data_IF_965261125188
#
_entry.id   IF_965261125188
#
_cell.length_a   1.000
_cell.length_b   1.000
_cell.length_c   1.000
_cell.angle_alpha   90.00
_cell.angle_beta   90.00
_cell.angle_gamma   90.00
#
_symmetry.space_group_name_H-M   'P 1'
#
loop_
_entity.id
_entity.type
_entity.pdbx_description
1 polymer ?
#
# COMPACT_ATOMS: atom_id res chain seq x y z
N UNK A 1 18.89 -13.65 22.53
CA UNK A 1 20.14 -13.04 21.44
C UNK A 1 19.44 -11.72 21.03
N UNK A 2 20.84 -11.38 21.29
CA UNK A 2 21.41 -10.35 21.01
C UNK A 2 21.13 -9.66 19.42
N UNK A 3 20.23 -8.70 19.27
CA UNK A 3 20.28 -8.52 17.58
C UNK A 3 20.61 -6.87 17.76
N UNK A 4 20.95 -6.50 16.50
CA UNK A 4 21.25 -5.07 16.51
C UNK A 4 20.09 -4.65 15.15
N UNK A 5 19.72 -3.43 15.80
CA UNK A 5 18.70 -2.40 14.28
C UNK A 5 19.64 -1.23 14.08
N UNK A 6 19.40 -1.39 12.96
CA UNK A 6 19.62 -0.18 11.84
C UNK A 6 18.96 0.72 11.44
N UNK A 7 18.81 1.37 11.82
CA UNK A 7 18.65 2.94 11.63
C UNK A 7 18.98 3.96 10.59
N UNK A 8 17.58 3.26 9.42
CA UNK A 8 18.43 4.23 8.14
C UNK A 8 17.84 5.91 8.12
N UNK A 9 17.18 6.26 8.88
CA UNK A 9 16.84 7.38 8.91
C UNK A 9 17.68 8.91 8.67
N UNK A 10 18.84 8.57 8.90
CA UNK A 10 19.96 9.36 8.20
C UNK A 10 20.54 9.33 6.75
N UNK A 11 20.21 7.97 6.09
CA UNK A 11 20.60 8.12 4.88
C UNK A 11 19.22 8.04 4.00
N UNK A 12 18.76 9.32 4.15
CA UNK A 12 17.33 9.80 3.45
C UNK A 12 17.73 10.75 2.07
N UNK A 13 19.04 11.05 1.55
CA UNK A 13 18.96 11.99 -0.12
C UNK A 13 18.77 11.41 -1.12
N UNK A 14 18.31 12.50 -2.05
CA UNK A 14 18.21 12.00 -3.35
C UNK A 14 19.81 12.12 -3.78
N UNK A 15 20.20 10.97 -4.24
CA UNK A 15 21.78 11.15 -4.59
C UNK A 15 21.54 11.56 -6.50
N UNK A 16 21.19 11.53 -6.92
CA UNK A 16 20.99 11.63 -8.25
C UNK A 16 20.07 11.99 -8.93
N UNK A 17 19.15 12.23 -9.52
CA UNK A 17 18.28 12.85 -10.43
C UNK A 17 18.50 13.02 -11.55
N UNK A 18 17.86 12.17 -12.65
CA UNK A 18 17.95 12.30 -14.04
C UNK A 18 16.77 12.48 -14.88
N UNK A 19 16.33 13.66 -14.98
CA UNK A 19 14.84 13.64 -15.81
C UNK A 19 15.05 13.77 -17.28
N UNK A 20 16.47 13.52 -18.18
CA UNK A 20 16.20 12.95 -19.32
C UNK A 20 16.07 11.42 -19.67
N UNK A 21 16.90 10.59 -19.03
CA UNK A 21 16.86 9.54 -18.71
C UNK A 21 15.97 8.87 -17.75
N UNK A 22 15.81 9.43 -17.11
CA UNK A 22 13.99 9.15 -16.70
C UNK A 22 14.24 8.39 -15.15
N UNK A 23 15.47 8.41 -14.37
CA UNK A 23 15.70 8.20 -13.33
C UNK A 23 15.95 8.44 -12.16
N UNK A 24 15.44 8.28 -10.55
CA UNK A 24 16.37 8.96 -9.81
C UNK A 24 16.68 7.70 -8.56
N UNK A 25 18.02 8.10 -8.26
CA UNK A 25 18.49 7.21 -7.48
C UNK A 25 18.83 8.08 -5.81
N UNK A 26 18.04 7.08 -4.61
CA UNK A 26 17.73 7.54 -3.55
C UNK A 26 18.71 6.58 -2.63
N UNK A 27 18.77 7.28 -1.11
CA UNK A 27 19.34 6.09 -0.22
C UNK A 27 18.21 5.92 0.68
N UNK A 28 17.96 4.14 1.35
CA UNK A 28 16.97 3.32 1.32
C UNK A 28 16.06 4.11 2.48
N UNK A 29 16.65 4.79 3.32
CA UNK A 29 16.09 5.90 4.17
C UNK A 29 14.88 7.20 3.68
N UNK A 30 15.16 7.18 2.64
CA UNK A 30 14.50 8.43 1.96
C UNK A 30 12.99 7.94 1.86
N UNK A 31 12.24 9.00 2.25
CA UNK A 31 10.57 8.60 2.67
C UNK A 31 9.89 8.72 1.02
N UNK A 32 8.65 8.36 1.09
CA UNK A 32 7.86 8.25 0.04
C UNK A 32 7.34 9.77 -0.69
N UNK A 33 7.18 10.48 0.97
CA UNK A 33 7.21 11.85 1.05
C UNK A 33 7.50 12.55 0.37
N UNK A 34 8.84 12.96 0.91
CA UNK A 34 9.98 13.61 0.47
C UNK A 34 10.35 13.37 -0.69
N UNK A 35 10.42 12.37 -1.48
CA UNK A 35 10.65 11.61 -2.73
C UNK A 35 9.72 12.81 -3.66
N UNK A 36 8.55 12.13 -3.17
CA UNK A 36 7.15 12.94 -4.09
C UNK A 36 7.13 14.14 -4.09
N UNK A 37 7.36 15.11 -2.90
CA UNK A 37 7.19 16.21 -2.67
C UNK A 37 8.82 17.10 -4.10
N UNK A 38 9.91 16.51 -3.86
CA UNK A 38 10.94 17.39 -4.26
C UNK A 38 10.79 16.65 -5.93
N UNK A 39 10.48 15.59 -5.92
CA UNK A 39 9.58 15.49 -7.95
C UNK A 39 8.95 16.36 -8.42
N UNK A 40 8.22 16.60 -7.66
CA UNK A 40 6.61 17.27 -8.10
C UNK A 40 7.14 18.80 -7.98
N UNK A 41 7.91 19.75 -7.72
CA UNK A 41 8.46 21.35 -7.30
C UNK A 41 9.17 20.96 -8.00
N UNK A 42 9.82 20.36 -9.25
CA UNK A 42 10.64 20.71 -10.40
C UNK A 42 9.71 21.19 -11.57
N UNK A 43 11.01 22.40 -12.62
CA UNK A 43 10.20 23.03 -13.75
C UNK A 43 9.30 21.82 -14.69
N UNK A 44 9.93 20.79 -14.71
CA UNK A 44 9.11 19.70 -15.27
C UNK A 44 8.70 18.56 -14.34
N UNK A 45 7.01 18.75 -13.40
CA UNK A 45 7.05 17.68 -12.43
C UNK A 45 7.38 16.29 -12.78
N UNK A 46 7.99 15.30 -12.41
CA UNK A 46 8.19 13.92 -12.63
C UNK A 46 7.76 13.40 -11.55
N UNK A 47 7.19 12.25 -11.57
CA UNK A 47 6.87 10.96 -10.84
C UNK A 47 7.52 9.48 -10.33
N UNK A 48 7.69 8.83 -9.51
CA UNK A 48 7.93 7.27 -10.04
C UNK A 48 6.96 6.66 -10.55
N UNK A 49 6.38 5.88 -11.35
CA UNK A 49 5.03 5.13 -11.57
C UNK A 49 4.29 4.62 -10.40
N UNK A 50 4.60 3.32 -9.55
CA UNK A 50 3.85 3.73 -8.24
C UNK A 50 5.24 4.52 -6.99
N UNK A 51 4.50 5.65 -7.08
CA UNK A 51 4.54 6.23 -5.73
C UNK A 51 4.45 6.44 -4.14
N UNK A 52 4.00 5.74 -3.68
CA UNK A 52 4.27 4.65 -2.32
C UNK A 52 2.85 4.58 -1.70
N UNK A 53 2.76 4.06 -0.64
CA UNK A 53 1.68 3.60 0.40
C UNK A 53 0.89 4.62 0.93
N UNK A 54 -0.31 4.88 1.52
CA UNK A 54 -0.70 6.01 2.10
C UNK A 54 0.28 5.92 3.65
N UNK A 55 0.81 5.38 4.07
CA UNK A 55 1.68 5.70 5.11
C UNK A 55 3.19 6.01 4.76
N UNK A 56 3.28 6.53 3.40
CA UNK A 56 4.71 7.21 2.67
C UNK A 56 5.09 8.15 3.53
N UNK A 57 4.62 8.97 4.66
CA UNK A 57 5.05 10.13 5.50
C UNK A 57 6.17 9.21 6.15
N UNK A 58 6.13 8.27 7.00
CA UNK A 58 6.97 7.56 7.71
C UNK A 58 7.58 6.25 6.33
N UNK A 59 7.10 5.79 5.59
CA UNK A 59 7.35 4.27 5.36
C UNK A 59 8.72 4.98 4.39
N UNK A 60 9.85 4.12 3.99
CA UNK A 60 11.12 4.46 3.38
C UNK A 60 10.85 3.76 2.20
N UNK A 61 12.15 4.03 1.58
CA UNK A 61 11.93 3.44 -0.33
C UNK A 61 12.80 2.22 0.13
N UNK A 62 13.58 1.82 0.42
CA UNK A 62 14.24 0.37 0.83
C UNK A 62 13.21 -0.42 1.74
N UNK A 63 12.27 0.02 2.44
CA UNK A 63 11.58 -0.39 3.44
C UNK A 63 10.19 -0.94 2.38
N UNK A 64 9.76 -0.42 1.47
CA UNK A 64 9.04 -0.61 0.46
C UNK A 64 9.75 -1.80 -0.42
N UNK A 65 10.58 -1.48 -0.78
CA UNK A 65 11.48 -2.43 -1.66
C UNK A 65 11.54 -3.97 -1.36
N UNK A 66 11.85 -4.12 0.02
CA UNK A 66 11.74 -5.03 0.39
C UNK A 66 10.56 -6.09 0.85
N UNK A 67 9.76 -4.91 1.04
CA UNK A 67 8.55 -5.93 1.40
C UNK A 67 7.23 -5.82 0.08
N UNK A 68 7.88 -5.28 -0.78
CA UNK A 68 7.15 -5.47 -2.15
C UNK A 68 6.01 -4.41 -1.99
N UNK A 69 5.43 -3.44 -1.42
CA UNK A 69 4.94 -2.12 -1.42
C UNK A 69 3.72 -2.07 -2.52
N UNK A 70 2.87 -1.50 -2.58
CA UNK A 70 1.83 -1.24 -3.25
C UNK A 70 0.91 0.04 -2.38
N UNK A 71 0.38 0.63 -3.67
CA UNK A 71 -0.98 1.48 -3.58
C UNK A 71 -1.03 2.33 -4.56
N UNK A 72 -0.52 3.63 -3.93
CA UNK A 72 -0.77 4.83 -5.11
C UNK A 72 -0.03 4.52 -6.69
N UNK A 73 -0.45 4.86 -7.39
CA UNK A 73 -0.17 4.16 -9.13
C UNK A 73 -0.18 3.03 -9.45
N UNK A 74 -0.37 1.98 -8.18
CA UNK A 74 -0.25 0.35 -8.84
C UNK A 74 -1.37 -0.46 -9.42
N UNK A 75 -2.57 0.60 -10.16
CA UNK A 75 -3.43 0.11 -11.07
C UNK A 75 -2.85 -0.19 -11.89
N UNK A 76 -2.17 0.87 -12.65
CA UNK A 76 -1.39 0.91 -13.70
C UNK A 76 0.03 0.52 -13.68
N UNK A 77 1.06 0.77 -12.48
CA UNK A 77 2.06 0.48 -12.68
C UNK A 77 2.83 -0.55 -11.72
N UNK A 78 1.72 -1.78 -11.47
CA UNK A 78 1.78 -2.59 -10.10
C UNK A 78 2.64 -2.23 -8.88
N UNK A 79 3.53 -3.07 -8.72
CA UNK A 79 3.81 -2.88 -6.98
C UNK A 79 4.84 -2.40 -6.77
N UNK A 80 5.96 -1.23 -6.19
CA UNK A 80 7.31 -1.38 -5.99
C UNK A 80 8.08 -1.63 -6.91
N UNK A 81 8.21 -2.86 -7.12
CA UNK A 81 9.29 -3.80 -7.93
C UNK A 81 9.56 -3.34 -9.41
N UNK A 82 7.90 -3.03 -9.82
CA UNK A 82 8.80 -3.07 -11.33
C UNK A 82 9.24 -1.23 -11.45
N UNK A 83 9.22 -0.81 -10.26
CA UNK A 83 9.97 0.47 -10.56
C UNK A 83 11.35 0.84 -10.62
N UNK A 84 12.17 -0.52 -9.80
CA UNK A 84 13.29 -0.25 -9.29
C UNK A 84 14.05 -0.66 -10.89
N UNK A 85 14.93 -0.21 -10.81
CA UNK A 85 16.09 -0.32 -11.81
C UNK A 85 16.88 -1.09 -11.25
N UNK A 86 17.65 -0.49 -9.90
CA UNK A 86 18.68 -0.97 -10.00
C UNK A 86 19.15 -0.62 -8.52
N UNK A 87 19.87 -1.48 -7.46
CA UNK A 87 20.48 -0.75 -6.15
C UNK A 87 21.36 -1.54 -5.83
N UNK A 88 22.20 -0.44 -4.83
CA UNK A 88 23.34 -1.31 -4.25
C UNK A 88 23.21 -1.61 -3.19
N UNK A 89 23.72 -2.91 -2.43
CA UNK A 89 23.14 -3.46 -1.56
C UNK A 89 24.65 -4.27 -0.41
N UNK A 90 24.80 -3.60 0.76
CA UNK A 90 25.79 -3.97 1.84
C UNK A 90 25.32 -5.78 1.93
N UNK A 91 26.37 -6.42 2.03
CA UNK A 91 26.37 -8.11 2.39
C UNK A 91 26.76 -8.14 3.52
N UNK A 92 27.03 -9.61 4.08
CA UNK A 92 26.98 -9.75 5.26
C UNK A 92 28.43 -9.62 5.40
N UNK A 93 29.50 -9.84 4.97
CA UNK A 93 30.96 -9.44 4.88
C UNK A 93 31.34 -7.92 5.10
N UNK A 94 29.89 -7.17 4.75
CA UNK A 94 30.81 -5.52 4.29
C UNK A 94 30.87 -5.41 2.83
N UNK A 95 31.20 -6.33 1.67
CA UNK A 95 31.27 -6.11 0.26
C UNK A 95 29.88 -5.38 0.19
N UNK A 96 30.07 -4.61 -0.89
CA UNK A 96 28.94 -3.42 -1.71
C UNK A 96 28.42 -4.24 -3.15
N UNK A 97 27.71 -4.32 -3.24
CA UNK A 97 27.18 -5.31 -4.36
C UNK A 97 25.88 -4.33 -5.44
N UNK A 98 26.57 -4.12 -6.56
CA UNK A 98 25.69 -3.52 -7.42
C UNK A 98 24.62 -4.05 -8.17
N UNK A 99 23.39 -3.61 -8.18
CA UNK A 99 22.66 -4.72 -9.07
C UNK A 99 22.23 -3.79 -10.35
N UNK A 100 21.07 -3.98 -11.69
CA UNK A 100 20.92 -3.52 -12.48
C UNK A 100 22.17 -3.38 -13.52
N UNK A 101 22.21 -2.18 -14.46
CA UNK A 101 22.84 -1.13 -15.71
C UNK A 101 24.16 -0.82 -15.09
N UNK A 102 24.07 0.17 -13.41
CA UNK A 102 25.42 0.52 -13.26
C UNK A 102 26.36 -0.70 -12.34
N UNK A 103 25.78 -1.89 -12.86
CA UNK A 103 26.88 -2.68 -12.73
C UNK A 103 27.81 -2.81 -13.60
N UNK A 104 27.33 -2.36 -14.80
CA UNK A 104 28.48 -2.07 -16.12
C UNK A 104 29.57 -1.31 -15.49
N UNK A 105 30.62 -1.69 -16.17
CA UNK A 105 32.05 -0.67 -15.96
C UNK A 105 31.67 0.81 -16.30
N UNK A 106 30.99 1.29 -17.02
CA UNK A 106 30.84 2.38 -17.87
C UNK A 106 29.33 3.32 -17.98
N UNK A 107 28.61 2.18 -16.94
CA UNK A 107 27.00 2.10 -17.13
C UNK A 107 26.67 3.00 -16.12
N UNK A 108 25.38 3.93 -16.37
CA UNK A 108 24.38 4.48 -15.72
C UNK A 108 22.90 3.46 -15.03
N UNK A 109 22.27 3.83 -14.27
CA UNK A 109 21.52 3.09 -13.77
C UNK A 109 20.16 2.69 -14.80
N UNK A 110 19.89 3.07 -15.80
CA UNK A 110 18.88 3.22 -16.31
C UNK A 110 18.29 1.77 -16.47
N UNK A 111 18.98 0.90 -16.02
CA UNK A 111 17.96 -0.37 -17.09
C UNK A 111 18.46 -1.27 -15.90
N UNK A 112 16.97 -2.52 -15.76
CA UNK A 112 17.23 -3.06 -14.93
C UNK A 112 18.23 -4.40 -15.63
N UNK A 113 17.52 -5.11 -16.92
CA UNK A 113 17.97 -6.46 -16.87
C UNK A 113 19.26 -6.39 -17.70
N UNK A 114 20.43 -6.14 -17.19
CA UNK A 114 21.93 -6.23 -17.45
C UNK A 114 22.11 -7.16 -17.08
N UNK A 115 21.69 -8.45 -17.77
CA UNK A 115 21.90 -10.12 -17.59
C UNK A 115 20.53 -10.56 -16.49
N UNK A 116 20.96 -11.52 -16.18
CA UNK A 116 19.69 -11.95 -15.09
C UNK A 116 19.19 -10.72 -14.40
N UNK A 117 18.04 -10.80 -13.79
CA UNK A 117 17.16 -10.17 -12.63
C UNK A 117 17.78 -10.55 -11.48
N UNK A 118 19.30 -9.96 -11.12
CA UNK A 118 19.71 -10.05 -9.91
C UNK A 118 19.34 -8.61 -9.12
N UNK A 119 18.10 -8.13 -9.55
CA UNK A 119 17.49 -6.62 -8.43
C UNK A 119 16.34 -7.56 -8.06
N UNK A 120 15.94 -8.51 -8.83
CA UNK A 120 14.76 -9.39 -8.14
C UNK A 120 14.83 -9.73 -6.43
N UNK A 121 16.35 -10.64 -6.77
CA UNK A 121 16.61 -11.10 -5.40
C UNK A 121 16.67 -10.43 -4.31
N UNK A 122 16.66 -8.95 -4.13
CA UNK A 122 16.79 -8.04 -3.17
C UNK A 122 15.32 -7.20 -3.06
N UNK A 123 14.31 -7.47 -3.87
CA UNK A 123 12.98 -7.23 -4.00
C UNK A 123 11.76 -8.41 -2.99
N UNK A 124 10.97 -7.39 -2.44
CA UNK A 124 10.36 -8.53 -1.17
C UNK A 124 10.93 -9.74 -0.66
N UNK A 125 12.39 -9.25 0.04
CA UNK A 125 13.41 -10.12 0.79
C UNK A 125 13.60 -9.83 1.71
N UNK A 126 12.49 -9.23 2.58
CA UNK A 126 11.99 -8.84 3.95
C UNK A 126 13.79 -8.39 4.43
N UNK A 127 14.64 -8.15 3.91
CA UNK A 127 15.93 -8.05 4.14
C UNK A 127 16.31 -9.28 4.62
N UNK A 128 16.57 -10.17 3.76
CA UNK A 128 17.17 -11.75 4.24
C UNK A 128 18.37 -11.88 3.54
N UNK A 129 18.58 -11.28 2.38
CA UNK A 129 20.23 -11.02 1.72
C UNK A 129 20.86 -10.26 1.65
N UNK A 130 20.36 -8.68 2.45
CA UNK A 130 21.21 -7.69 2.60
C UNK A 130 20.73 -6.58 2.68
N UNK A 131 21.36 -4.84 3.33
CA UNK A 131 20.94 -4.00 3.64
C UNK A 131 20.86 -2.95 2.23
N UNK A 132 19.77 -2.94 2.34
CA UNK A 132 19.73 -1.70 0.75
C UNK A 132 20.18 -0.22 1.45
N UNK A 133 21.26 0.11 0.63
CA UNK A 133 21.94 1.46 0.95
C UNK A 133 21.33 2.36 -0.46
N UNK A 134 21.42 2.13 -1.58
CA UNK A 134 20.97 2.79 -2.55
C UNK A 134 19.64 2.59 -3.59
N UNK A 135 19.25 2.98 -3.69
CA UNK A 135 17.60 2.45 -4.85
C UNK A 135 17.21 3.27 -6.09
N UNK A 136 17.80 2.97 -7.38
CA UNK A 136 17.28 3.56 -8.55
C UNK A 136 15.85 3.18 -8.88
N UNK A 137 14.92 4.17 -9.15
CA UNK A 137 13.88 4.11 -9.40
C UNK A 137 13.75 4.82 -10.58
N UNK A 138 12.79 3.93 -11.51
CA UNK A 138 12.05 4.61 -13.06
C UNK A 138 11.70 6.11 -12.56
N UNK A 139 11.49 6.96 -13.53
CA UNK A 139 10.63 7.74 -13.40
C UNK A 139 9.50 8.15 -14.66
N UNK A 140 8.57 8.70 -14.49
CA UNK A 140 7.46 9.45 -15.58
C UNK A 140 7.63 10.98 -15.22
N UNK A 141 6.67 11.28 -16.53
CA UNK A 141 6.01 12.50 -16.36
C UNK A 141 4.96 12.96 -15.32
N UNK A 142 4.71 13.77 -14.62
CA UNK A 142 3.69 13.53 -13.73
C UNK A 142 2.48 14.13 -14.80
N UNK A 143 1.74 13.07 -14.43
CA UNK A 143 0.02 13.09 -15.60
C UNK A 143 -0.17 14.07 -15.41
N UNK A 144 -1.01 14.88 -16.38
CA UNK A 144 -1.01 16.58 -16.33
C UNK A 144 -2.86 16.70 -16.46
N UNK A 145 -3.36 15.40 -16.39
CA UNK A 145 -4.67 15.27 -16.22
C UNK A 145 -5.05 14.04 -15.07
N UNK A 146 -5.93 14.07 -13.84
CA UNK A 146 -6.21 13.21 -12.92
C UNK A 146 -7.75 13.63 -12.75
N UNK A 147 -8.89 12.36 -13.04
CA UNK A 147 -10.25 12.50 -12.91
C UNK A 147 -10.21 11.35 -11.91
N UNK A 148 -11.41 11.88 -11.13
CA UNK A 148 -12.35 10.91 -9.51
C UNK A 148 -13.48 10.28 -9.77
N UNK A 149 -13.42 9.11 -9.24
CA UNK A 149 -15.27 8.88 -9.35
C UNK A 149 -15.04 7.60 -8.18
N UNK A 150 -16.59 7.70 -7.80
CA UNK A 150 -16.73 6.52 -6.86
C UNK A 150 -18.15 6.48 -6.92
N UNK A 151 -18.29 5.01 -6.75
CA UNK A 151 -19.79 3.66 -6.87
C UNK A 151 -20.05 3.35 -5.67
N UNK A 152 -21.19 3.02 -4.95
CA UNK A 152 -21.99 2.26 -4.02
C UNK A 152 -22.47 1.02 -5.06
N UNK A 153 -22.06 -0.24 -3.75
CA UNK A 153 -22.63 -1.71 -4.14
C UNK A 153 -23.63 -1.74 -2.95
N UNK A 154 -24.22 -2.59 -3.00
CA UNK A 154 -25.16 -3.34 -1.86
C UNK A 154 -24.45 -4.78 -1.39
N UNK A 155 -23.98 -5.44 -2.68
CA UNK A 155 -23.13 -6.74 -2.15
C UNK A 155 -21.26 -6.35 -2.70
N UNK A 156 -20.62 -7.15 -1.91
CA UNK A 156 -19.14 -7.58 -1.86
C UNK A 156 -18.96 -8.10 -3.32
N UNK A 157 -19.63 -9.03 -4.12
CA UNK A 157 -19.59 -9.67 -4.81
C UNK A 157 -19.85 -8.59 -6.28
N UNK A 158 -20.83 -8.06 -6.27
CA UNK A 158 -20.75 -6.67 -7.01
C UNK A 158 -19.99 -6.09 -7.14
N UNK A 159 -19.12 -5.12 -6.13
CA UNK A 159 -18.14 -4.57 -6.03
C UNK A 159 -16.85 -5.46 -6.98
N UNK A 160 -16.37 -6.50 -6.00
CA UNK A 160 -15.32 -7.47 -6.64
C UNK A 160 -15.67 -7.77 -8.09
N UNK A 161 -17.07 -7.74 -8.93
CA UNK A 161 -16.50 -8.55 -10.21
C UNK A 161 -16.34 -7.26 -10.73
N UNK A 162 -16.74 -5.75 -10.82
CA UNK A 162 -16.81 -4.70 -11.40
C UNK A 162 -15.27 -4.40 -10.90
N UNK A 163 -14.61 -4.38 -9.91
CA UNK A 163 -13.02 -4.31 -9.70
C UNK A 163 -12.05 -5.14 -11.09
N UNK A 164 -12.61 -6.37 -10.95
CA UNK A 164 -11.88 -7.47 -11.73
C UNK A 164 -12.28 -7.14 -13.29
N UNK A 165 -12.94 -6.66 -13.42
CA UNK A 165 -13.46 -6.14 -14.90
C UNK A 165 -12.40 -4.91 -14.91
N UNK A 166 -12.18 -3.73 -14.26
CA UNK A 166 -11.32 -2.38 -14.51
C UNK A 166 -10.08 -3.07 -14.22
N UNK A 167 -9.30 -3.84 -13.31
CA UNK A 167 -8.39 -4.50 -13.25
C UNK A 167 -7.85 -4.88 -14.63
N UNK A 168 -8.62 -5.71 -15.32
CA UNK A 168 -8.00 -5.70 -16.93
C UNK A 168 -8.12 -5.38 -18.35
N UNK A 169 -8.62 -4.05 -17.27
CA UNK A 169 -9.11 -2.56 -18.40
C UNK A 169 -7.78 -2.14 -18.34
N UNK A 170 -6.73 -2.10 -17.25
CA UNK A 170 -5.98 -1.45 -17.02
C UNK A 170 -5.77 0.21 -16.98
N UNK A 171 -7.59 0.79 -16.67
CA UNK A 171 -7.50 2.11 -16.89
C UNK A 171 -7.46 3.13 -15.24
N UNK A 172 -7.47 2.30 -14.71
CA UNK A 172 -7.28 3.06 -13.09
C UNK A 172 -6.03 3.27 -12.63
N UNK A 173 -5.49 4.35 -12.52
CA UNK A 173 -4.42 4.33 -11.82
C UNK A 173 -4.22 3.83 -10.17
N UNK A 174 -5.59 4.19 -9.79
CA UNK A 174 -5.91 3.24 -8.71
C UNK A 174 -7.32 3.09 -8.55
N UNK A 175 -7.51 1.95 -7.87
CA UNK A 175 -8.83 1.20 -8.00
C UNK A 175 -9.11 0.42 -6.36
N UNK A 176 -9.54 1.26 -5.46
CA UNK A 176 -9.96 0.69 -3.79
C UNK A 176 -11.25 0.71 -3.66
N UNK A 177 -11.31 -0.96 -3.07
CA UNK A 177 -13.03 -1.04 -2.46
C UNK A 177 -12.69 -0.67 -0.88
N UNK A 178 -13.78 -0.43 -0.30
CA UNK A 178 -14.29 -0.19 1.16
C UNK A 178 -15.30 -0.94 1.59
N UNK A 179 -15.30 -1.91 2.74
CA UNK A 179 -15.83 -2.52 3.70
C UNK A 179 -17.12 -1.38 4.49
N UNK A 180 -18.28 -1.30 4.90
CA UNK A 180 -19.56 -0.70 5.78
C UNK A 180 -18.46 -0.38 7.18
N UNK A 181 -17.68 -0.96 7.36
CA UNK A 181 -17.05 -0.54 8.63
C UNK A 181 -15.64 0.07 8.18
N UNK A 182 -14.87 0.40 7.32
CA UNK A 182 -14.34 1.37 6.91
C UNK A 182 -14.90 2.66 6.66
N UNK A 183 -15.99 2.65 5.75
CA UNK A 183 -17.06 3.94 5.34
C UNK A 183 -17.79 4.11 6.64
N UNK A 184 -17.81 3.47 7.51
CA UNK A 184 -18.07 4.31 8.85
C UNK A 184 -17.34 4.99 9.67
N UNK A 185 -16.29 4.08 9.50
CA UNK A 185 -14.73 4.86 10.11
C UNK A 185 -14.25 6.51 9.45
N UNK A 186 -14.57 6.73 8.39
CA UNK A 186 -14.34 7.69 7.87
C UNK A 186 -15.20 8.37 7.87
N UNK A 187 -17.00 8.32 7.98
CA UNK A 187 -17.20 9.44 8.54
C UNK A 187 -16.94 9.88 9.94
N UNK A 188 -16.79 8.74 10.48
CA UNK A 188 -16.24 9.04 12.26
C UNK A 188 -15.16 10.44 12.66
N UNK A 189 -14.17 9.70 11.53
CA UNK A 189 -12.66 10.52 11.96
C UNK A 189 -12.90 11.82 11.28
N UNK A 190 -13.64 12.35 10.68
CA UNK A 190 -14.47 13.04 10.13
C UNK A 190 -12.59 14.22 9.69
N UNK A 191 -12.11 14.66 8.27
CA UNK A 191 -11.13 15.43 8.29
C UNK A 191 -11.17 16.85 9.31
N UNK A 192 -10.09 16.87 9.64
CA UNK A 192 -10.24 17.91 10.69
C UNK A 192 -10.62 18.99 10.21
N UNK A 193 -11.13 19.97 10.58
CA UNK A 193 -11.47 21.16 9.83
C UNK A 193 -10.13 21.91 8.94
N UNK A 194 -9.64 21.83 10.06
CA UNK A 194 -8.03 22.76 9.37
C UNK A 194 -7.54 21.57 7.70
N UNK A 195 -7.83 20.62 7.59
CA UNK A 195 -7.11 20.05 6.93
C UNK A 195 -8.03 20.08 5.89
N UNK A 196 -9.71 19.98 5.87
CA UNK A 196 -10.35 20.19 4.97
C UNK A 196 -9.89 21.52 4.35
N UNK A 197 -9.96 23.00 5.16
CA UNK A 197 -9.40 23.94 4.43
C UNK A 197 -8.18 24.23 3.97
N UNK A 198 -7.32 23.52 3.90
CA UNK A 198 -6.33 23.36 3.19
C UNK A 198 -6.37 22.50 1.86
N UNK A 199 -7.15 21.11 1.96
CA UNK A 199 -7.42 20.37 0.84
C UNK A 199 -8.87 21.47 0.13
N UNK A 200 -9.01 22.16 0.76
CA UNK A 200 -10.04 23.55 -0.33
C UNK A 200 -9.18 24.11 -0.79
N UNK A 201 -8.03 24.59 0.30
CA UNK A 201 -7.02 25.59 -0.44
C UNK A 201 -6.44 25.49 -1.87
N UNK A 202 -6.13 23.80 -1.91
CA UNK A 202 -4.87 23.19 -2.60
C UNK A 202 -5.93 22.46 -4.11
N UNK A 203 -7.34 22.51 -3.61
CA UNK A 203 -8.10 22.31 -4.98
C UNK A 203 -8.37 23.20 -5.70
N UNK A 204 -9.01 24.32 -5.02
CA UNK A 204 -9.29 25.92 -5.38
C UNK A 204 -8.23 26.29 -6.85
N UNK A 205 -6.92 26.35 -6.07
CA UNK A 205 -5.78 26.53 -6.99
C UNK A 205 -5.21 25.18 -7.88
N UNK A 206 -5.41 24.51 -7.16
CA UNK A 206 -5.52 23.12 -8.87
C UNK A 206 -6.40 23.48 -9.48
N UNK A 207 -7.42 24.03 -9.75
CA UNK A 207 -8.50 23.62 -10.76
C UNK A 207 -8.70 25.40 -11.46
N UNK A 208 -8.54 26.54 -11.11
CA UNK A 208 -8.16 27.37 -11.43
C UNK A 208 -9.85 28.23 -11.63
N UNK A 209 -9.84 29.08 -9.77
CA UNK A 209 -10.72 30.01 -10.09
C UNK A 209 -12.17 29.48 -9.25
N UNK A 210 -13.33 29.94 -9.76
CA UNK A 210 -14.55 29.70 -9.80
C UNK A 210 -15.07 28.34 -9.14
N UNK A 211 -14.55 27.86 -10.16
CA UNK A 211 -14.95 26.12 -10.50
C UNK A 211 -14.02 25.69 -9.23
N UNK A 212 -12.96 25.60 -9.32
CA UNK A 212 -12.35 25.11 -7.94
C UNK A 212 -13.03 25.11 -6.30
N UNK A 213 -13.30 27.09 -6.12
CA UNK A 213 -13.87 26.99 -5.58
C UNK A 213 -15.34 26.37 -5.31
N UNK A 214 -16.03 25.82 -6.13
CA UNK A 214 -17.01 25.49 -6.24
C UNK A 214 -16.87 23.40 -5.80
N UNK A 215 -15.95 23.26 -6.69
CA UNK A 215 -15.76 21.51 -6.12
C UNK A 215 -15.42 21.69 -5.09
N UNK A 216 -14.46 22.80 -4.08
CA UNK A 216 -14.32 22.47 -2.89
C UNK A 216 -15.33 22.54 -1.97
N UNK A 217 -16.50 23.43 -2.35
CA UNK A 217 -17.60 23.52 -1.47
C UNK A 217 -18.58 22.49 -1.64
N UNK A 218 -18.96 21.80 -2.75
CA UNK A 218 -19.26 20.29 -2.65
C UNK A 218 -18.52 19.18 -2.11
N UNK A 219 -17.22 19.10 -1.59
CA UNK A 219 -16.78 18.52 -1.46
C UNK A 219 -16.97 18.63 0.32
N UNK A 220 -16.73 20.27 0.99
CA UNK A 220 -16.77 20.42 2.46
C UNK A 220 -18.20 19.92 2.48
N UNK A 221 -19.40 20.16 1.81
CA UNK A 221 -20.68 19.98 2.09
C UNK A 221 -21.26 18.72 1.89
N UNK A 222 -20.66 17.25 1.03
CA UNK A 222 -20.96 16.31 0.86
C UNK A 222 -20.86 15.20 2.14
N UNK A 223 -19.27 15.65 2.60
CA UNK A 223 -18.86 14.91 3.23
C UNK A 223 -19.59 13.80 4.09
N UNK A 224 -20.29 13.69 4.66
CA UNK A 224 -20.71 12.68 5.93
C UNK A 224 -22.09 12.29 5.13
N UNK A 225 -22.70 12.45 4.40
CA UNK A 225 -24.17 11.94 3.98
C UNK A 225 -24.54 10.71 3.76
N UNK A 226 -23.22 10.37 2.33
CA UNK A 226 -23.54 9.79 1.24
C UNK A 226 -23.26 8.42 1.41
N UNK A 227 -21.97 8.19 2.08
CA UNK A 227 -21.62 6.55 2.57
C UNK A 227 -22.75 6.12 3.64
N UNK A 228 -23.64 6.25 4.16
CA UNK A 228 -24.91 6.16 5.10
C UNK A 228 -25.82 5.87 4.12
N UNK A 229 -25.42 5.44 3.04
CA UNK A 229 -26.98 4.81 2.00
C UNK A 229 -26.33 4.12 1.03
N UNK A 230 -24.95 3.65 1.27
CA UNK A 230 -23.93 2.31 0.67
C UNK A 230 -23.61 1.39 1.69
N UNK A 231 -23.55 0.12 1.19
CA UNK A 231 -23.02 -1.17 2.13
C UNK A 231 -21.02 -1.01 1.97
N UNK A 232 -20.55 -1.54 0.58
CA UNK A 232 -19.71 -1.42 -0.35
C UNK A 232 -19.23 0.19 -1.18
N UNK A 233 -18.33 0.57 -0.94
CA UNK A 233 -17.99 1.56 -2.16
C UNK A 233 -16.28 1.53 -2.53
N UNK A 234 -16.56 1.54 -3.88
CA UNK A 234 -15.32 1.58 -4.18
C UNK A 234 -14.55 3.08 -5.21
N UNK A 235 -13.41 3.28 -5.09
CA UNK A 235 -13.26 4.44 -5.31
C UNK A 235 -11.97 4.43 -6.33
N UNK A 236 -11.67 5.19 -7.53
CA UNK A 236 -10.97 5.29 -8.50
C UNK A 236 -10.79 6.62 -8.96
N UNK A 237 -9.04 6.43 -9.25
CA UNK A 237 -8.47 7.44 -9.90
C UNK A 237 -8.12 7.14 -11.54
N UNK A 238 -8.09 8.12 -12.29
CA UNK A 238 -7.85 8.13 -13.51
C UNK A 238 -6.67 9.11 -13.89
N UNK A 239 -5.72 8.77 -14.42
CA UNK A 239 -4.51 9.69 -14.95
C UNK A 239 -4.34 9.47 -15.93
N UNK A 240 -4.01 10.81 -16.58
CA UNK A 240 -3.29 10.96 -18.12
C UNK A 240 -2.77 11.90 -18.37
N UNK A 241 -2.02 11.63 -19.43
CA UNK A 241 -1.71 13.20 -20.38
C UNK A 241 -2.21 13.97 -21.22
N UNK A 242 -3.91 13.51 -21.75
CA UNK A 242 -4.48 13.80 -22.24
C UNK A 242 -5.63 13.89 -21.62
N UNK A 243 -6.83 14.95 -21.84
CA UNK A 243 -7.77 15.15 -20.96
C UNK A 243 -9.30 13.75 -21.99
N UNK A 244 -9.10 14.03 -23.27
CA UNK A 244 -10.12 13.05 -23.50
C UNK A 244 -9.64 11.55 -23.39
N UNK A 245 -8.93 10.83 -23.23
CA UNK A 245 -8.29 9.95 -23.13
C UNK A 245 -8.65 9.43 -21.49
N UNK A 246 -8.56 10.32 -20.68
CA UNK A 246 -8.99 10.52 -19.16
C UNK A 246 -10.26 10.03 -19.10
N UNK A 247 -11.43 11.18 -19.58
CA UNK A 247 -12.77 11.24 -19.77
C UNK A 247 -13.17 9.54 -20.16
N UNK A 248 -12.85 9.29 -21.02
CA UNK A 248 -12.64 7.85 -22.51
C UNK A 248 -12.70 6.79 -21.00
N UNK A 249 -11.81 6.52 -19.91
CA UNK A 249 -11.34 5.61 -19.12
C UNK A 249 -12.39 5.80 -18.11
N UNK A 250 -12.95 7.18 -17.57
CA UNK A 250 -13.51 7.15 -16.91
C UNK A 250 -15.32 7.17 -17.26
N UNK A 251 -15.36 7.24 -18.67
CA UNK A 251 -17.27 6.34 -18.88
C UNK A 251 -16.95 5.10 -19.40
N UNK A 252 -15.67 4.86 -19.46
CA UNK A 252 -15.41 3.10 -19.69
C UNK A 252 -15.67 2.69 -18.05
N UNK A 253 -14.88 3.10 -17.47
CA UNK A 253 -15.30 2.82 -16.20
C UNK A 253 -16.64 3.11 -15.19
N UNK A 254 -17.26 4.07 -15.59
CA UNK A 254 -18.73 4.02 -15.49
C UNK A 254 -19.98 3.32 -15.69
N UNK A 255 -19.68 2.67 -16.89
CA UNK A 255 -20.18 1.85 -17.77
C UNK A 255 -20.47 0.39 -17.28
N UNK A 256 -18.80 0.05 -16.62
CA UNK A 256 -18.93 -1.11 -16.26
C UNK A 256 -19.35 -1.06 -14.72
N UNK A 257 -19.36 0.18 -13.81
CA UNK A 257 -20.26 0.02 -12.78
C UNK A 257 -21.71 -0.57 -12.80
N UNK A 258 -21.90 0.43 -13.64
CA UNK A 258 -23.49 0.74 -13.73
C UNK A 258 -23.73 -1.09 -14.56
N UNK A 259 -23.17 -1.55 -15.26
CA UNK A 259 -23.36 -2.86 -15.48
C UNK A 259 -23.89 -4.02 -14.10
N UNK A 260 -22.28 -3.68 -13.19
CA UNK A 260 -22.92 -3.99 -12.07
C UNK A 260 -23.94 -3.87 -11.20
N UNK A 261 -24.43 -2.96 -11.15
CA UNK A 261 -25.61 -2.80 -10.54
C UNK A 261 -24.45 -1.67 -9.18
N UNK A 262 -23.72 -1.03 -9.83
CA UNK A 262 -23.36 0.17 -8.76
C UNK A 262 -23.85 1.64 -8.86
N UNK A 263 -24.10 2.47 -8.25
CA UNK A 263 -24.91 3.26 -7.87
C UNK A 263 -23.47 4.51 -7.79
N UNK A 264 -23.37 5.86 -8.81
CA UNK A 264 -22.29 6.24 -8.34
C UNK A 264 -22.72 7.63 -7.37
N UNK A 265 -21.41 7.65 -6.92
CA UNK A 265 -21.65 8.60 -5.42
C UNK A 265 -20.39 9.73 -5.15
N UNK A 266 -20.30 10.70 -4.23
CA UNK A 266 -19.06 11.31 -4.37
C UNK A 266 -18.53 11.10 -4.08
N UNK A 267 -17.44 11.58 -5.01
CA UNK A 267 -15.88 11.34 -5.45
C UNK A 267 -14.87 12.06 -4.55
N UNK A 268 -15.44 12.38 -2.87
CA UNK A 268 -14.44 13.36 -2.27
C UNK A 268 -13.52 12.55 -1.85
N UNK A 269 -13.32 11.70 -1.49
CA UNK A 269 -12.29 10.68 -0.78
C UNK A 269 -11.20 10.33 -1.90
N UNK A 270 -11.37 9.67 -3.07
CA UNK A 270 -10.01 9.73 -4.07
C UNK A 270 -9.51 10.92 -4.15
N UNK A 271 -10.31 12.17 -4.56
CA UNK A 271 -10.01 13.50 -4.31
C UNK A 271 -8.82 13.87 -3.55
N UNK A 272 -9.19 13.64 -1.85
CA UNK A 272 -8.75 14.01 -1.00
C UNK A 272 -7.56 13.40 -0.89
N UNK A 273 -7.62 11.67 -1.22
CA UNK A 273 -6.24 10.67 -1.19
C UNK A 273 -5.26 11.03 -2.23
N UNK A 274 -5.64 11.88 -3.04
CA UNK A 274 -4.44 11.96 -4.35
C UNK A 274 -3.98 13.62 -4.07
N UNK A 275 -4.97 14.43 -3.40
CA UNK A 275 -4.04 15.34 -2.63
C UNK A 275 -3.52 15.44 -1.68
N UNK A 276 -3.79 15.00 -0.88
CA UNK A 276 -3.08 14.54 0.22
C UNK A 276 -2.61 13.51 0.34
N UNK A 277 -1.79 12.78 -0.74
CA UNK A 277 -1.34 10.94 -0.72
C UNK A 277 -0.13 10.33 0.58
N UNK A 278 0.37 11.39 1.52
CA UNK A 278 0.70 10.58 2.62
C UNK A 278 0.40 11.44 3.62
N UNK A 279 -0.94 11.66 3.94
CA UNK A 279 -1.89 12.09 5.08
C UNK A 279 -1.33 11.32 6.48
N UNK A 280 -2.24 12.03 7.92
CA UNK A 280 -1.76 11.10 8.62
C UNK A 280 -1.77 9.90 9.09
N UNK A 281 -1.10 9.75 9.65
CA UNK A 281 -0.52 7.95 9.79
C UNK A 281 -1.36 7.19 10.77
N UNK A 282 -2.03 7.78 11.48
CA UNK A 282 -3.32 7.36 12.39
C UNK A 282 -3.88 6.56 12.10
N UNK A 283 -4.77 7.19 11.12
CA UNK A 283 -6.11 6.38 10.42
C UNK A 283 -5.10 5.04 9.73
N UNK A 284 -4.15 4.86 9.47
CA UNK A 284 -3.30 3.66 8.71
C UNK A 284 -2.94 2.72 10.00
N UNK A 285 -2.51 3.36 10.93
CA UNK A 285 -1.81 2.21 12.18
C UNK A 285 -2.75 2.05 12.97
N UNK A 286 -4.16 3.10 13.48
CA UNK A 286 -4.85 2.22 14.38
C UNK A 286 -6.18 2.74 14.18
N UNK A 287 -7.22 2.40 14.60
CA UNK A 287 -9.16 2.64 14.61
C UNK A 287 -9.05 3.84 15.04
N UNK A 288 -10.38 4.01 14.55
CA UNK A 288 -10.55 5.39 15.07
C UNK A 288 -10.95 5.87 16.08
N UNK A 289 -10.89 4.93 17.28
CA UNK A 289 -10.85 5.07 18.59
C UNK A 289 -9.66 4.89 18.95
N UNK A 290 -8.71 4.35 18.67
CA UNK A 290 -7.25 4.09 19.33
C UNK A 290 -7.05 2.40 19.27
N UNK A 291 -8.25 1.56 18.70
CA UNK A 291 -8.25 0.24 18.69
C UNK A 291 -6.44 -0.25 17.38
N UNK A 292 -5.62 -1.17 18.04
CA UNK A 292 -4.58 -1.66 17.16
C UNK A 292 -5.26 -2.27 16.09
N UNK A 293 -4.60 -2.01 15.04
CA UNK A 293 -4.46 -2.22 13.43
C UNK A 293 -4.08 -3.57 13.23
N UNK A 294 -4.83 -5.01 12.56
CA UNK A 294 -3.99 -6.00 12.42
C UNK A 294 -3.95 -6.41 11.43
N UNK A 295 -3.43 -6.20 9.96
CA UNK A 295 -4.03 -6.92 8.44
C UNK A 295 -3.67 -7.97 8.56
N UNK A 296 -4.01 -8.81 7.63
CA UNK A 296 -3.54 -9.50 6.69
C UNK A 296 -3.77 -9.54 5.29
N UNK A 297 -2.26 -9.88 4.34
CA UNK A 297 -2.65 -9.37 3.00
C UNK A 297 -2.86 -10.69 2.15
N UNK A 298 -3.75 -10.84 1.70
CA UNK A 298 -3.70 -11.71 0.27
C UNK A 298 -3.50 -11.31 -1.02
N UNK A 299 -2.63 -11.66 -1.95
CA UNK A 299 -2.40 -11.86 -3.66
C UNK A 299 -3.66 -13.16 -4.18
N UNK A 300 -4.12 -12.28 -5.27
CA UNK A 300 -4.88 -13.86 -5.56
C UNK A 300 -5.39 -13.25 -7.26
N UNK A 301 -5.21 -14.03 -8.11
CA UNK A 301 -5.24 -13.83 -9.41
C UNK A 301 -6.77 -13.40 -9.70
N UNK A 302 -7.44 -12.59 -10.56
CA UNK A 302 -8.29 -11.92 -10.37
C UNK A 302 -10.02 -12.88 -10.49
N UNK A 303 -9.83 -13.68 -11.11
CA UNK A 303 -10.51 -15.58 -11.43
C UNK A 303 -10.55 -15.63 -9.90
N UNK A 304 -10.25 -15.29 -8.50
CA UNK A 304 -10.58 -15.59 -7.42
C UNK A 304 -10.93 -14.90 -6.76
N UNK A 305 -11.12 -13.65 -6.85
CA UNK A 305 -11.32 -12.22 -6.19
C UNK A 305 -12.35 -12.29 -5.92
N UNK A 306 -13.84 -12.63 -6.28
CA UNK A 306 -15.16 -12.79 -5.46
C UNK A 306 -15.35 -13.98 -4.45
N UNK A 307 -15.06 -14.86 -4.99
CA UNK A 307 -14.95 -16.53 -3.99
C UNK A 307 -14.02 -15.88 -2.56
N UNK A 308 -12.90 -15.16 -3.08
CA UNK A 308 -12.21 -15.12 -1.38
C UNK A 308 -12.66 -13.88 -1.02
N UNK A 309 -13.62 -12.87 -1.73
CA UNK A 309 -14.29 -11.71 -0.92
C UNK A 309 -15.15 -12.50 -0.04
N UNK A 310 -15.76 -13.14 -0.60
CA UNK A 310 -17.37 -14.09 0.13
C UNK A 310 -16.77 -14.81 1.17
N UNK A 311 -15.61 -15.92 0.72
CA UNK A 311 -15.00 -16.55 1.76
C UNK A 311 -14.60 -15.89 2.85
N UNK A 312 -13.84 -14.51 2.98
CA UNK A 312 -13.33 -13.71 3.45
C UNK A 312 -14.69 -13.18 4.75
N UNK A 313 -15.69 -12.95 4.22
CA UNK A 313 -16.84 -12.53 4.89
C UNK A 313 -18.02 -13.78 5.70
N UNK A 314 -17.26 -14.96 4.96
CA UNK A 314 -18.15 -16.12 5.68
C UNK A 314 -17.47 -16.27 7.19
N UNK A 315 -15.99 -16.51 7.11
CA UNK A 315 -14.72 -16.22 8.10
C UNK A 315 -15.32 -15.19 9.49
N UNK A 316 -15.57 -14.32 8.65
CA UNK A 316 -15.77 -13.18 10.05
C UNK A 316 -17.04 -13.17 10.60
N UNK A 317 -18.43 -14.22 9.52
CA UNK A 317 -19.66 -14.13 10.31
C UNK A 317 -19.53 -15.37 11.24
N UNK A 318 -18.77 -16.31 10.95
CA UNK A 318 -18.42 -17.81 11.31
C UNK A 318 -17.82 -17.02 12.88
N UNK A 319 -17.10 -16.56 12.87
CA UNK A 319 -16.70 -16.17 14.37
C UNK A 319 -17.33 -14.58 14.91
N UNK A 320 -18.31 -14.39 14.44
CA UNK A 320 -19.04 -13.43 14.80
C UNK A 320 -19.30 -13.47 16.18
N UNK A 321 -20.02 -14.55 16.98
CA UNK A 321 -19.67 -14.30 18.92
C UNK A 321 -18.68 -14.77 19.20
N UNK A 322 -17.47 -14.60 18.80
CA UNK A 322 -16.20 -14.75 19.57
C UNK A 322 -15.88 -12.99 19.78
N UNK A 323 -16.06 -12.39 18.20
CA UNK A 323 -15.65 -11.05 18.50
C UNK A 323 -16.46 -10.42 19.34
N UNK A 324 -17.91 -10.72 18.73
CA UNK A 324 -18.49 -9.69 19.78
C UNK A 324 -18.12 -9.75 21.72
N UNK A 325 -18.19 -11.02 21.66
CA UNK A 325 -17.88 -11.38 23.44
C UNK A 325 -16.71 -10.77 23.55
N UNK A 326 -15.61 -10.03 22.39
CA UNK A 326 -14.18 -9.45 23.29
C UNK A 326 -14.16 -8.15 22.37
N UNK A 327 -15.37 -7.68 21.90
CA UNK A 327 -15.48 -6.44 21.25
C UNK A 327 -14.56 -5.94 20.34
N UNK A 328 -13.80 -7.16 19.51
CA UNK A 328 -13.24 -7.06 18.16
C UNK A 328 -13.91 -7.06 16.81
N UNK A 329 -13.58 -5.99 16.18
CA UNK A 329 -13.91 -5.49 14.86
C UNK A 329 -12.93 -6.20 13.79
N UNK A 330 -13.79 -5.90 12.61
CA UNK A 330 -12.93 -6.55 11.48
C UNK A 330 -13.74 -5.66 10.02
N UNK A 331 -12.58 -5.34 9.16
CA UNK A 331 -12.76 -4.64 7.77
C UNK A 331 -11.75 -5.43 7.04
N UNK A 332 -12.07 -4.90 6.11
CA UNK A 332 -11.39 -5.03 4.63
C UNK A 332 -11.37 -3.80 3.95
N UNK A 333 -10.15 -3.62 3.29
CA UNK A 333 -9.51 -3.12 1.62
C UNK A 333 -9.38 -3.85 0.71
N UNK A 334 -10.20 -3.86 -0.52
CA UNK A 334 -9.76 -4.37 -1.66
C UNK A 334 -9.02 -3.54 -2.57
N UNK A 335 -7.96 -3.94 -3.26
CA UNK A 335 -7.75 -3.43 -4.23
C UNK A 335 -6.81 -3.73 -5.17
N UNK A 336 -6.24 -3.78 -6.54
CA UNK A 336 -5.41 -4.00 -7.06
C UNK A 336 -4.01 -3.35 -7.87
N UNK A 337 -3.14 -4.25 -8.13
CA UNK A 337 -2.05 -3.83 -8.58
C UNK A 337 -1.66 -4.81 -9.90
N UNK A 338 -2.12 -3.85 -11.39
CA UNK A 338 -2.05 -4.50 -12.37
C UNK A 338 -3.34 -5.49 -12.57
N UNK A 339 -2.59 -6.52 -13.07
CA UNK A 339 -4.14 -7.87 -12.92
C UNK A 339 -3.87 -8.55 -11.73
N UNK A 340 -3.08 -8.41 -10.40
CA UNK A 340 -3.10 -9.50 -9.25
C UNK A 340 -4.06 -8.43 -8.78
N UNK A 341 -4.92 -9.23 -8.08
CA UNK A 341 -6.11 -8.65 -7.12
C UNK A 341 -5.66 -8.85 -5.69
N UNK A 342 -5.98 -7.88 -4.28
CA UNK A 342 -5.62 -7.81 -3.05
C UNK A 342 -7.02 -7.65 -2.49
N UNK A 343 -7.02 -8.64 -1.24
CA UNK A 343 -8.20 -8.26 -0.43
C UNK A 343 -6.91 -8.25 1.29
N UNK A 344 -7.16 -7.42 1.44
CA UNK A 344 -6.85 -6.43 3.09
C UNK A 344 -7.33 -7.24 4.28
N UNK A 345 -8.04 -8.14 4.67
CA UNK A 345 -8.76 -7.55 5.99
C UNK A 345 -7.95 -7.77 6.80
N UNK A 346 -8.72 -6.82 7.94
CA UNK A 346 -8.02 -6.09 8.92
C UNK A 346 -8.64 -6.50 10.36
N UNK A 347 -8.45 -6.72 11.34
CA UNK A 347 -8.70 -6.88 13.02
C UNK A 347 -8.04 -5.74 13.69
N UNK A 348 -9.43 -4.86 14.34
CA UNK A 348 -9.05 -3.99 15.72
C UNK A 348 -9.54 -4.68 16.77
N UNK A 349 -9.21 -4.21 17.43
CA UNK A 349 -9.40 -4.10 19.61
C UNK A 349 -8.60 -3.34 19.84
N UNK A 350 -9.25 -2.81 21.08
CA UNK A 350 -8.38 -2.00 22.23
C UNK A 350 -7.23 -3.08 23.06
N UNK A 351 -6.05 -2.34 22.80
CA UNK A 351 -4.88 -2.50 23.69
C UNK A 351 -3.95 -2.30 23.99
N UNK A 352 -3.29 -2.27 25.15
CA UNK A 352 -2.12 -1.33 25.75
C UNK A 352 -1.32 -0.72 23.87
N UNK A 353 -0.95 0.69 23.90
CA UNK A 353 -0.17 1.36 22.80
C UNK A 353 1.09 1.33 23.26
N UNK A 354 2.05 0.54 22.32
CA UNK A 354 3.48 0.64 23.19
C UNK A 354 4.02 2.10 22.30
N UNK A 355 5.06 2.19 23.22
CA UNK A 355 5.69 3.57 22.97
C UNK A 355 5.71 4.11 21.35
N UNK A 356 6.19 3.07 20.47
CA UNK A 356 6.22 3.35 19.45
C UNK A 356 5.29 3.83 18.91
N UNK A 357 4.07 3.16 18.74
CA UNK A 357 2.76 3.54 18.18
C UNK A 357 2.90 4.85 18.87
N UNK A 358 2.56 5.39 19.92
CA UNK A 358 2.63 6.20 20.65
C UNK A 358 3.01 7.66 20.05
N UNK A 359 4.36 7.51 19.85
CA UNK A 359 5.18 8.35 18.95
C UNK A 359 5.33 8.75 17.62
N UNK A 360 3.94 8.09 16.85
CA UNK A 360 3.91 8.23 15.51
C UNK A 360 2.15 8.80 15.04
N UNK A 361 1.75 8.92 16.23
CA UNK A 361 0.16 9.91 16.23
C UNK A 361 0.42 11.63 16.92
N UNK A 362 -0.70 12.07 16.93
CA UNK A 362 -0.76 13.40 17.11
C UNK A 362 -0.90 13.73 18.81
N UNK A 363 -0.06 14.48 19.31
CA UNK A 363 -0.17 14.58 20.75
C UNK A 363 -1.35 14.26 21.51
N UNK A 364 -2.34 14.92 21.04
CA UNK A 364 -3.66 14.76 21.62
C UNK A 364 -4.20 13.45 21.54
N UNK A 365 -3.81 12.61 20.56
CA UNK A 365 -4.57 11.29 20.54
C UNK A 365 -3.32 10.43 21.19
N UNK A 366 -2.23 10.75 21.57
CA UNK A 366 -1.16 10.00 22.35
C UNK A 366 -1.70 10.11 24.06
N UNK A 367 -2.03 11.08 23.95
CA UNK A 367 -1.99 11.48 25.27
C UNK A 367 -3.77 11.05 26.18
N UNK A 368 -4.66 10.74 24.55
CA UNK A 368 -6.16 10.77 25.29
C UNK A 368 -5.81 8.74 25.04
N UNK A 369 -5.13 7.79 24.61
CA UNK A 369 -5.13 6.31 23.74
C UNK A 369 -3.52 5.64 24.93
N UNK A 370 -2.75 6.73 25.65
CA UNK A 370 -1.81 6.49 26.47
C UNK A 370 -2.39 5.18 27.63
N UNK A 371 -3.74 5.43 27.99
CA UNK A 371 -4.16 4.91 29.28
C UNK A 371 -4.89 3.45 28.97
N UNK A 372 -4.76 3.16 27.53
CA UNK A 372 -6.08 2.29 27.28
C UNK A 372 -5.04 0.90 28.08
N UNK A 373 -6.04 -0.02 28.84
CA UNK A 373 -5.11 -0.96 29.50
C UNK A 373 -4.72 -1.88 28.58
N UNK A 374 -3.75 -2.60 29.20
CA UNK A 374 -3.31 -4.44 28.12
C UNK A 374 -4.31 -4.89 28.49
N UNK A 375 -4.61 -6.28 27.17
CA UNK A 375 -5.83 -6.78 27.54
C UNK A 375 -5.22 -8.21 26.85
N UNK A 376 -4.72 -9.61 27.38
CA UNK A 376 -4.03 -10.55 27.22
C UNK A 376 -5.02 -11.35 26.34
N UNK A 377 -5.97 -11.61 27.41
CA UNK A 377 -7.02 -12.55 26.48
C UNK A 377 -7.52 -11.98 25.25
N UNK A 378 -7.43 -11.08 24.97
CA UNK A 378 -8.35 -10.33 23.92
C UNK A 378 -7.10 -10.09 22.70
N UNK A 379 -5.40 -9.96 22.81
CA UNK A 379 -4.81 -10.09 22.08
C UNK A 379 -5.08 -11.15 21.29
N UNK A 380 -4.76 -12.23 22.49
CA UNK A 380 -4.77 -13.97 21.92
C UNK A 380 -5.74 -14.46 21.19
N UNK A 381 -7.16 -13.72 21.22
CA UNK A 381 -8.24 -14.02 20.53
C UNK A 381 -7.88 -13.46 19.19
N UNK A 382 -7.56 -12.07 19.13
CA UNK A 382 -7.20 -11.08 18.13
C UNK A 382 -5.93 -12.11 17.21
N UNK A 383 -5.15 -12.49 17.76
CA UNK A 383 -4.12 -13.48 17.00
C UNK A 383 -4.51 -14.55 16.38
N UNK A 384 -5.28 -15.04 17.21
CA UNK A 384 -6.28 -16.51 16.57
C UNK A 384 -6.97 -16.00 15.11
N UNK A 385 -7.83 -14.85 15.48
CA UNK A 385 -8.39 -14.41 14.41
C UNK A 385 -7.28 -14.20 12.81
N UNK A 386 -6.50 -13.59 13.50
CA UNK A 386 -5.58 -13.08 11.86
C UNK A 386 -4.83 -14.67 11.50
N UNK A 387 -4.50 -15.98 12.73
CA UNK A 387 -4.01 -16.84 11.88
C UNK A 387 -5.05 -17.85 11.29
N UNK A 388 -5.95 -17.47 11.12
CA UNK A 388 -7.45 -18.40 10.66
C UNK A 388 -7.62 -17.45 9.70
N UNK A 389 -7.91 -15.99 9.42
CA UNK A 389 -7.55 -15.78 7.79
C UNK A 389 -6.45 -16.11 6.94
N UNK A 390 -5.33 -16.13 7.66
CA UNK A 390 -4.02 -16.36 6.65
C UNK A 390 -4.04 -18.44 6.54
N UNK A 391 -4.36 -18.56 7.08
CA UNK A 391 -4.87 -20.15 7.10
C UNK A 391 -5.72 -20.58 5.89
N UNK A 392 -6.71 -19.50 5.78
CA UNK A 392 -7.72 -19.58 4.64
C UNK A 392 -7.18 -18.84 3.49
N UNK A 393 -6.36 -18.04 3.72
CA UNK A 393 -5.65 -17.72 2.37
C UNK A 393 -4.28 -18.50 1.85
N UNK A 394 -3.91 -19.00 2.53
CA UNK A 394 -2.74 -20.36 2.17
C UNK A 394 -3.45 -21.60 1.72
N UNK A 395 -5.11 -22.10 2.23
CA UNK A 395 -5.51 -23.00 1.43
C UNK A 395 -6.38 -22.86 0.30
N UNK A 396 -6.27 -21.45 -0.07
CA UNK A 396 -6.69 -21.14 -1.11
C UNK A 396 -5.45 -20.64 -2.39
N UNK A 397 -4.46 -20.94 -2.11
CA UNK A 397 -3.33 -20.43 -3.03
C UNK A 397 -2.77 -19.28 -3.02
N UNK A 398 -3.43 -18.29 -2.31
CA UNK A 398 -3.36 -16.71 -2.19
C UNK A 398 -1.35 -16.45 -2.08
N UNK A 399 -1.05 -15.50 -2.58
CA UNK A 399 0.00 -15.33 -2.15
C UNK A 399 0.34 -14.07 -0.77
N UNK A 400 1.03 -14.07 -0.26
CA UNK A 400 1.15 -12.93 0.62
C UNK A 400 2.50 -11.87 0.59
N UNK A 401 1.76 -10.65 0.54
CA UNK A 401 2.62 -9.32 0.44
C UNK A 401 3.06 -9.38 2.38
N UNK A 402 4.53 -8.53 2.10
CA UNK A 402 5.12 -8.34 3.42
C UNK A 402 5.52 -9.10 4.18
N UNK A 403 6.09 -10.27 3.58
CA UNK A 403 6.44 -11.61 3.98
C UNK A 403 6.76 -12.05 5.45
N UNK A 404 7.91 -11.17 6.04
CA UNK A 404 8.84 -10.81 7.15
C UNK A 404 8.77 -12.10 7.75
N UNK A 405 8.42 -12.47 8.67
CA UNK A 405 8.85 -13.31 9.30
C UNK A 405 7.28 -14.31 10.07
N UNK A 406 6.31 -13.80 9.88
CA UNK A 406 4.94 -14.44 10.14
C UNK A 406 4.25 -15.22 8.84
N UNK A 407 4.38 -14.73 7.77
CA UNK A 407 4.08 -15.80 6.82
C UNK A 407 4.84 -17.39 6.44
N UNK A 408 4.68 -18.28 6.43
CA UNK A 408 5.23 -19.48 6.48
C UNK A 408 5.75 -19.46 5.12
N UNK A 409 6.71 -18.55 4.15
CA UNK A 409 6.85 -18.55 3.26
C UNK A 409 7.45 -20.24 2.67
N UNK A 410 8.14 -20.75 3.61
CA UNK A 410 9.15 -22.07 3.08
C UNK A 410 8.07 -22.96 3.29
N UNK A 411 6.91 -23.36 3.64
CA UNK A 411 6.29 -24.20 4.06
C UNK A 411 5.35 -24.11 2.89
N UNK A 412 4.94 -22.95 2.32
CA UNK A 412 4.14 -23.15 1.03
C UNK A 412 4.47 -23.25 -0.37
N UNK A 413 6.11 -23.59 -0.44
CA UNK A 413 6.45 -23.61 -1.57
C UNK A 413 6.23 -25.66 -1.53
N UNK A 414 6.22 -25.56 -2.94
CA UNK A 414 5.76 -27.25 -3.10
C UNK A 414 7.05 -26.82 -4.81
N UNK A 415 8.37 -26.95 -4.09
CA UNK A 415 9.28 -26.76 -4.79
C UNK A 415 10.74 -27.28 -4.37
N UNK A 416 10.79 -28.42 -4.42
CA UNK A 416 12.33 -28.57 -3.58
C UNK A 416 13.44 -27.85 -3.98
N UNK A 417 13.79 -27.95 -5.52
CA UNK A 417 14.83 -26.89 -6.49
C UNK A 417 15.03 -25.76 -5.99
N UNK A 418 13.47 -25.45 -5.40
CA UNK A 418 13.25 -23.65 -5.22
C UNK A 418 13.99 -23.65 -3.85
N UNK A 419 13.58 -24.54 -2.94
CA UNK A 419 14.08 -24.26 -1.67
C UNK A 419 15.35 -24.50 -1.61
N UNK A 420 16.13 -25.15 -2.25
CA UNK A 420 17.40 -25.43 -2.28
C UNK A 420 18.55 -24.39 -2.88
N UNK A 421 17.82 -23.67 -3.82
CA UNK A 421 18.27 -22.15 -4.55
C UNK A 421 17.96 -21.33 -3.62
N UNK A 422 17.07 -21.01 -2.85
CA UNK A 422 17.19 -20.01 -2.15
C UNK A 422 17.88 -20.07 -0.71
N UNK A 423 17.84 -21.56 0.07
CA UNK A 423 19.26 -21.72 0.69
C UNK A 423 20.50 -21.27 0.64
N UNK A 424 20.53 -21.67 -0.82
CA UNK A 424 22.36 -21.62 -1.33
C UNK A 424 22.57 -20.50 -1.58
N UNK A 425 21.62 -19.28 -1.97
CA UNK A 425 21.53 -17.60 -2.06
C UNK A 425 21.68 -17.36 -0.88
N UNK A 426 21.07 -17.55 0.20
CA UNK A 426 21.34 -17.23 1.62
C UNK A 426 22.55 -17.16 2.02
N UNK A 427 23.22 -18.78 1.62
CA UNK A 427 24.65 -18.64 2.44
C UNK A 427 25.84 -18.08 1.34
N UNK A 428 25.68 -18.30 0.10
CA UNK A 428 26.41 -16.99 -0.43
C UNK A 428 26.32 -16.06 -0.07
N UNK A 429 24.86 -15.33 0.66
CA UNK A 429 25.47 -13.66 0.79
C UNK A 429 25.77 -13.77 2.28
N UNK A 430 25.00 -14.88 3.17
CA UNK A 430 24.71 -14.14 4.54
C UNK A 430 25.78 -15.59 5.11
N UNK A 431 26.66 -16.11 5.06
CA UNK A 431 27.14 -17.65 5.21
C UNK A 431 26.89 -17.61 7.09
N UNK A 432 26.57 -16.68 7.70
CA UNK A 432 26.66 -16.73 9.24
C UNK A 432 25.10 -16.38 9.80
N UNK A 433 24.14 -16.18 8.86
CA UNK A 433 22.67 -15.77 8.89
C UNK A 433 22.95 -14.52 9.65
N UNK A 434 23.70 -14.06 9.88
CA UNK A 434 22.94 -12.45 10.26
C UNK A 434 22.39 -11.28 9.77
N UNK A 435 21.58 -11.51 8.32
CA UNK A 435 20.79 -10.11 7.76
C UNK A 435 19.33 -11.05 8.25
N UNK A 436 18.57 -10.38 9.10
CA UNK A 436 17.09 -10.87 9.12
C UNK A 436 16.86 -12.23 9.50
N UNK A 437 17.91 -12.90 10.38
CA UNK A 437 17.68 -14.08 10.43
C UNK A 437 16.31 -14.59 10.77
N UNK A 438 16.10 -15.92 9.90
CA UNK A 438 14.29 -16.44 10.45
C UNK A 438 13.16 -15.64 9.04
N UNK A 439 13.30 -14.29 8.16
CA UNK A 439 12.88 -13.95 7.60
C UNK A 439 12.86 -14.91 6.34
N UNK A 440 11.94 -14.65 5.58
CA UNK A 440 11.21 -15.89 4.67
C UNK A 440 11.75 -17.70 5.00
N UNK A 441 11.63 -17.41 6.12
CA UNK A 441 11.88 -19.31 6.35
C UNK A 441 13.52 -19.63 6.74
N UNK A 442 14.32 -18.66 6.40
CA UNK A 442 15.85 -18.95 5.99
C UNK A 442 16.95 -18.36 7.46
N UNK A 443 17.96 -19.00 7.27
CA UNK A 443 18.75 -19.16 8.86
C UNK A 443 19.64 -18.60 8.44
#
# INVERSE_FOLDING_TARGET
PSSVLIDMRRMNKIIDLNTEDMYVTVEAGCTWKDLYEQLMDGDVPVRTPYFGPLSGMYATIGGAVSQNSLFLGSGIYNTVAESVLGMKVVLADGNILQTGSAAHKNGSPFFRHFGPDLTGIFTADTGAFGIKSEITLRLIEAPSVTLFMSFGFNTIEEMLATQTVLARKRICAECYGFDPYYNSSFEKQGFSFGEGLAVLRDVATSEGGIKGLWTSFKVAASGKKFLRKVKYSLHMTFDSYDKDVAYKALETAREVCVEHQGSEIDNSLPTVFRAHPFGGVRTVLLGSDGEIWLPVHGFMPLSKAVAMGTATEAYFEENKALMDKYNIHSSYLTCFAGTEFVIEPSIYWHDELGNFRLSLIEDEFAEKWKSIPADEEKRKVALKLRDGLRDLYDQNGCCHLQLGKYYPYQELIDNDPLKSLLESLKKALDPEGRMNPGALGLR
#
